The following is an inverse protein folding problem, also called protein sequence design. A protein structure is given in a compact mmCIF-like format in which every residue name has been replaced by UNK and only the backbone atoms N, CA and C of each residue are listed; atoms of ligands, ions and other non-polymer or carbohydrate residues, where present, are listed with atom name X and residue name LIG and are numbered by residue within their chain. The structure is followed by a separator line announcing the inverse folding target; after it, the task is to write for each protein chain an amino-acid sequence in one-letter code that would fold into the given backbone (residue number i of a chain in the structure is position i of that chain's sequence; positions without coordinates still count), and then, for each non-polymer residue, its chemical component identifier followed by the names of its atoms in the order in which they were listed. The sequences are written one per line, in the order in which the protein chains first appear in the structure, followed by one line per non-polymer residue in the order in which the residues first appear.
data_IF_238648854858
#
_entry.id   IF_238648854858
#
_cell.length_a   1.000
_cell.length_b   1.000
_cell.length_c   1.000
_cell.angle_alpha   90.00
_cell.angle_beta   90.00
_cell.angle_gamma   90.00
#
_symmetry.space_group_name_H-M   'P 1'
#
loop_
_entity.id
_entity.type
_entity.pdbx_description
1 polymer ?
#
# COMPACT_ATOMS: atom_id res chain seq x y z
N UNK A 1 -20.16 10.31 -18.41
CA UNK A 1 -18.71 9.05 -18.59
C UNK A 1 -18.56 8.06 -19.16
N UNK A 2 -17.58 7.40 -19.19
CA UNK A 2 -17.83 5.99 -20.31
C UNK A 2 -17.18 5.32 -19.06
N UNK A 3 -18.27 4.34 -18.43
CA UNK A 3 -18.25 3.30 -17.58
C UNK A 3 -18.03 4.01 -15.97
N UNK A 4 -17.42 3.68 -14.58
CA UNK A 4 -17.78 4.05 -13.72
C UNK A 4 -17.05 5.29 -13.17
N UNK A 5 -18.13 6.39 -12.38
CA UNK A 5 -17.49 7.14 -11.74
C UNK A 5 -16.51 7.07 -10.57
N UNK A 6 -15.94 6.08 -10.32
CA UNK A 6 -15.29 5.39 -9.23
C UNK A 6 -14.23 4.48 -9.90
N UNK A 7 -12.78 4.67 -9.90
CA UNK A 7 -12.12 3.59 -10.45
C UNK A 7 -11.06 3.17 -9.24
N UNK A 8 -11.17 1.65 -8.82
CA UNK A 8 -10.33 1.49 -8.17
C UNK A 8 -8.98 0.84 -9.27
N UNK A 9 -7.89 1.10 -9.09
CA UNK A 9 -6.26 1.02 -9.44
C UNK A 9 -5.46 0.75 -8.57
N UNK A 10 -4.70 -0.62 -9.20
CA UNK A 10 -3.76 -0.94 -9.00
C UNK A 10 -2.44 -0.44 -8.94
N UNK A 11 -1.49 -0.07 -8.09
CA UNK A 11 -0.32 0.80 -7.82
C UNK A 11 0.66 -0.23 -8.63
N UNK A 12 1.50 0.39 -9.57
CA UNK A 12 2.61 0.47 -10.85
C UNK A 12 1.87 -0.61 -11.89
N UNK A 13 0.58 -0.80 -12.28
CA UNK A 13 0.06 -1.02 -13.50
C UNK A 13 -0.25 -0.24 -14.38
N UNK A 14 -0.60 0.01 -15.51
CA UNK A 14 -0.89 0.64 -16.63
C UNK A 14 -2.46 1.17 -16.33
N UNK A 15 -2.89 2.36 -16.33
CA UNK A 15 -3.97 2.82 -16.03
C UNK A 15 -4.31 3.74 -17.58
N UNK A 16 -6.00 2.94 -18.15
CA UNK A 16 -6.28 3.69 -19.22
C UNK A 16 -7.80 4.06 -18.67
N UNK A 17 -7.88 5.77 -18.78
CA UNK A 17 -9.13 6.30 -18.45
C UNK A 17 -10.15 5.99 -19.72
N UNK A 18 -11.54 5.73 -19.48
CA UNK A 18 -12.52 5.25 -20.60
C UNK A 18 -13.31 6.53 -21.46
N UNK A 19 -12.49 7.23 -20.79
CA UNK A 19 -13.37 8.78 -21.24
C UNK A 19 -14.47 9.26 -20.89
N UNK A 20 -15.27 10.11 -22.05
CA UNK A 20 -16.83 10.56 -21.56
C UNK A 20 -17.02 10.83 -23.09
N UNK A 21 -17.87 10.67 -22.90
CA UNK A 21 -19.04 11.41 -24.46
C UNK A 21 -19.86 12.23 -23.92
N UNK A 22 -20.22 13.52 -24.55
CA UNK A 22 -21.00 14.62 -24.75
C UNK A 22 -21.92 14.70 -26.12
N UNK A 23 -23.46 14.70 -25.79
CA UNK A 23 -24.28 14.98 -26.57
C UNK A 23 -25.27 16.70 -26.01
N UNK A 24 -25.32 17.22 -26.77
CA UNK A 24 -26.26 18.52 -27.22
C UNK A 24 -27.48 18.23 -27.82
N UNK A 25 -28.63 19.26 -27.45
CA UNK A 25 -29.62 18.78 -28.22
C UNK A 25 -29.98 19.58 -29.47
N UNK A 26 -28.94 20.47 -29.65
CA UNK A 26 -28.87 21.27 -30.60
C UNK A 26 -27.69 21.49 -31.43
N UNK A 27 -26.61 20.60 -31.07
CA UNK A 27 -25.42 20.86 -31.39
C UNK A 27 -25.12 19.20 -31.75
N UNK A 28 -25.70 18.54 -31.36
CA UNK A 28 -25.71 16.81 -31.63
C UNK A 28 -24.79 15.94 -30.92
N UNK A 29 -23.59 15.47 -31.36
CA UNK A 29 -22.73 14.77 -30.64
C UNK A 29 -21.44 15.98 -30.79
N UNK A 30 -21.19 16.28 -29.40
CA UNK A 30 -19.86 17.58 -29.23
C UNK A 30 -18.88 16.55 -28.29
N UNK A 31 -18.74 15.28 -28.31
CA UNK A 31 -17.74 14.73 -27.90
C UNK A 31 -16.17 14.68 -28.29
N UNK A 32 -15.75 14.92 -29.36
CA UNK A 32 -14.93 15.72 -30.04
C UNK A 32 -14.74 17.12 -29.06
N UNK A 33 -15.29 17.79 -28.47
CA UNK A 33 -15.42 18.87 -27.55
C UNK A 33 -14.77 19.07 -26.54
N UNK A 34 -14.74 17.35 -25.67
CA UNK A 34 -14.88 17.38 -24.38
C UNK A 34 -13.31 17.19 -24.34
N UNK A 35 -12.76 18.49 -23.05
CA UNK A 35 -11.29 18.42 -22.82
C UNK A 35 -10.85 17.76 -21.15
N UNK A 36 -9.92 16.79 -21.60
CA UNK A 36 -9.65 15.95 -20.35
C UNK A 36 -8.50 16.80 -19.49
N UNK A 37 -8.81 16.87 -18.43
CA UNK A 37 -7.78 16.96 -17.09
C UNK A 37 -7.03 15.57 -16.57
N UNK A 38 -6.24 15.05 -16.92
CA UNK A 38 -6.16 14.06 -16.21
C UNK A 38 -4.75 14.02 -15.02
N UNK A 39 -4.87 13.98 -14.05
CA UNK A 39 -3.70 14.00 -13.49
C UNK A 39 -3.13 12.54 -12.45
N UNK A 40 -3.53 11.44 -12.77
CA UNK A 40 -3.19 10.30 -12.36
C UNK A 40 -1.99 9.52 -12.25
N UNK A 41 -1.64 9.55 -11.22
CA UNK A 41 -0.08 8.66 -11.26
C UNK A 41 -0.57 7.28 -10.76
N UNK A 42 -0.10 6.61 -11.81
CA UNK A 42 -0.08 5.19 -11.74
C UNK A 42 0.98 4.56 -10.64
N UNK A 43 1.81 5.19 -10.21
CA UNK A 43 3.02 5.09 -9.58
C UNK A 43 3.16 5.12 -8.21
N UNK A 44 1.50 6.07 -7.98
CA UNK A 44 2.31 6.53 -6.45
C UNK A 44 0.08 6.33 -6.21
N UNK A 45 0.43 6.33 -4.49
CA UNK A 45 -0.42 6.12 -4.32
C UNK A 45 -1.66 7.12 -4.02
N UNK A 46 -2.85 7.36 -4.15
CA UNK A 46 -3.47 8.34 -3.88
C UNK A 46 -4.66 8.51 -4.41
N UNK A 47 -5.62 9.53 -4.29
CA UNK A 47 -6.61 9.85 -4.53
C UNK A 47 -6.93 10.61 -5.78
N UNK A 48 -7.57 10.61 -7.11
CA UNK A 48 -7.03 11.58 -8.21
C UNK A 48 -8.38 11.57 -8.81
N UNK A 49 -8.71 13.11 -9.17
CA UNK A 49 -9.84 13.55 -9.89
C UNK A 49 -9.53 13.67 -11.33
N UNK A 50 -9.93 12.95 -12.59
CA UNK A 50 -10.06 13.51 -13.69
C UNK A 50 -11.41 14.02 -14.25
N UNK A 51 -11.41 15.16 -14.81
CA UNK A 51 -12.02 15.99 -14.98
C UNK A 51 -12.32 16.09 -16.47
N UNK A 52 -13.83 16.10 -17.02
CA UNK A 52 -13.83 16.70 -18.67
C UNK A 52 -14.85 17.55 -18.55
N UNK A 53 -14.51 18.11 -19.24
CA UNK A 53 -15.23 19.81 -19.20
C UNK A 53 -15.48 19.57 -20.38
N UNK A 54 -16.65 20.17 -21.27
CA UNK A 54 -17.59 20.21 -22.13
C UNK A 54 -17.85 21.49 -22.28
N UNK A 55 -18.09 22.54 -23.29
CA UNK A 55 -19.39 23.27 -24.03
C UNK A 55 -19.42 23.29 -25.22
N UNK A 56 -20.88 23.82 -25.40
CA UNK A 56 -21.45 23.78 -27.11
C UNK A 56 -20.90 25.11 -27.59
N UNK A 57 -22.18 25.26 -29.10
CA UNK A 57 -21.67 26.74 -29.43
C UNK A 57 -22.02 27.68 -28.84
N UNK A 58 -23.11 27.33 -28.18
CA UNK A 58 -23.71 29.01 -27.27
C UNK A 58 -22.46 29.07 -26.12
N UNK A 59 -21.73 28.77 -25.63
CA UNK A 59 -20.59 28.71 -24.89
C UNK A 59 -21.25 28.64 -23.23
N UNK A 60 -22.69 27.24 -23.32
CA UNK A 60 -22.87 26.53 -21.86
C UNK A 60 -21.92 25.72 -21.81
N UNK A 61 -21.64 25.32 -20.37
CA UNK A 61 -20.10 24.45 -20.35
C UNK A 61 -20.72 22.99 -18.91
N UNK A 62 -20.70 22.12 -19.51
CA UNK A 62 -21.00 21.16 -17.89
C UNK A 62 -19.31 20.23 -18.26
N UNK A 63 -19.25 19.85 -16.40
CA UNK A 63 -18.25 19.44 -16.42
C UNK A 63 -18.17 17.98 -15.46
N UNK A 64 -17.78 17.03 -15.50
CA UNK A 64 -18.44 15.40 -14.75
C UNK A 64 -16.62 15.46 -14.52
N UNK A 65 -16.57 14.21 -13.25
CA UNK A 65 -15.47 14.01 -12.57
C UNK A 65 -15.13 12.34 -12.40
N UNK A 66 -14.37 12.21 -12.66
CA UNK A 66 -14.25 10.50 -12.12
C UNK A 66 -13.21 10.57 -10.84
N UNK A 67 -13.52 9.96 -9.92
CA UNK A 67 -12.48 9.86 -9.00
C UNK A 67 -11.62 8.16 -9.23
N UNK A 68 -10.25 8.34 -9.62
CA UNK A 68 -9.35 7.08 -9.72
C UNK A 68 -8.25 6.73 -8.06
N UNK A 69 -8.99 5.77 -7.81
CA UNK A 69 -8.28 5.30 -5.95
C UNK A 69 -6.75 4.97 -6.78
N UNK A 70 -5.89 5.00 -7.18
CA UNK A 70 -4.66 4.01 -7.21
C UNK A 70 -4.23 3.66 -4.83
N UNK A 71 -4.14 2.29 -5.51
CA UNK A 71 -3.80 1.58 -4.03
C UNK A 71 -2.70 0.42 -4.28
N UNK A 72 -2.14 -0.14 -3.37
CA UNK A 72 -1.25 -0.86 -2.45
C UNK A 72 -2.13 -1.99 -2.36
N UNK A 73 -2.18 -2.98 -3.19
CA UNK A 73 -2.93 -4.32 -2.61
C UNK A 73 -2.70 -4.93 -1.48
N UNK A 74 -1.46 -4.50 -0.98
CA UNK A 74 -0.94 -4.89 0.38
C UNK A 74 -1.89 -4.13 1.53
N UNK A 75 -2.28 -2.92 1.19
CA UNK A 75 -3.28 -2.64 2.41
C UNK A 75 -4.86 -3.21 2.04
N UNK A 76 -5.22 -4.00 1.11
CA UNK A 76 -6.54 -4.62 1.24
C UNK A 76 -6.52 -5.92 1.81
N UNK A 77 -5.75 -6.71 1.82
CA UNK A 77 -5.09 -7.63 1.99
C UNK A 77 -4.83 -7.88 3.76
N UNK A 78 -3.62 -6.41 4.25
CA UNK A 78 -4.25 -6.52 6.07
C UNK A 78 -5.34 -5.82 6.33
N UNK A 79 -6.01 -4.79 5.91
CA UNK A 79 -6.78 -4.47 6.37
C UNK A 79 -7.52 -4.07 5.79
N UNK A 80 -8.36 -4.81 4.71
CA UNK A 80 -9.81 -4.75 3.84
C UNK A 80 -10.35 -3.68 3.53
N UNK A 81 -9.08 -2.32 3.18
CA UNK A 81 -9.63 -1.03 2.56
C UNK A 81 -8.27 -1.25 1.96
N UNK A 82 -8.85 -0.27 0.89
CA UNK A 82 -7.69 0.62 -0.52
C UNK A 82 -6.91 0.94 -0.16
N UNK A 83 -7.05 2.04 1.10
CA UNK A 83 -6.23 2.69 1.46
C UNK A 83 -5.91 2.98 2.93
N UNK A 84 -4.46 3.15 3.19
CA UNK A 84 -4.06 2.71 4.69
C UNK A 84 -3.16 3.88 5.02
N UNK A 85 -3.24 4.61 5.71
CA UNK A 85 -1.89 5.09 6.32
C UNK A 85 -0.35 4.54 7.45
N UNK A 86 -1.56 3.44 7.88
CA UNK A 86 -0.66 2.86 8.82
C UNK A 86 -1.66 1.88 9.36
N UNK A 87 -1.63 0.58 9.38
CA UNK A 87 -2.56 -0.75 10.25
C UNK A 87 -1.48 -0.87 11.52
N UNK A 88 -2.52 -1.11 13.10
CA UNK A 88 -1.83 -1.28 13.77
C UNK A 88 -1.94 -2.29 14.49
N UNK A 89 -1.05 -3.59 15.19
CA UNK A 89 -0.90 -4.80 15.04
C UNK A 89 -0.70 -4.88 16.42
N UNK A 90 -0.75 -5.68 17.27
CA UNK A 90 -0.27 -6.09 18.90
C UNK A 90 0.61 -7.40 18.47
N UNK A 91 1.76 -7.34 18.71
CA UNK A 91 2.57 -8.44 18.55
C UNK A 91 3.20 -9.00 19.88
N UNK A 92 3.16 -10.44 19.41
CA UNK A 92 3.29 -11.63 20.84
C UNK A 92 4.45 -12.08 19.97
N UNK A 93 5.37 -12.46 20.72
CA UNK A 93 6.73 -13.18 19.89
C UNK A 93 6.75 -14.45 21.23
N UNK A 94 6.35 -15.48 20.73
CA UNK A 94 6.13 -16.95 21.28
C UNK A 94 7.68 -17.64 21.09
N UNK A 95 8.36 -17.01 20.59
CA UNK A 95 9.81 -17.88 20.83
C UNK A 95 10.27 -18.29 21.83
N UNK A 96 11.01 -20.01 22.17
CA UNK A 96 11.85 -20.29 23.57
C UNK A 96 12.90 -19.90 23.79
N UNK A 97 13.45 -19.45 23.15
CA UNK A 97 14.58 -18.50 23.58
C UNK A 97 15.01 -17.16 22.64
N UNK A 98 15.22 -16.02 24.46
CA UNK A 98 15.45 -14.48 23.60
C UNK A 98 13.74 -14.06 23.31
N UNK A 99 13.00 -14.43 23.54
CA UNK A 99 11.26 -13.96 23.41
C UNK A 99 11.40 -12.38 23.79
N UNK A 100 11.25 -11.64 22.31
CA UNK A 100 11.02 -10.09 22.85
C UNK A 100 9.41 -10.05 23.50
N UNK A 101 9.70 -9.06 24.27
CA UNK A 101 8.51 -8.43 25.24
C UNK A 101 7.29 -8.22 24.05
N UNK A 102 6.31 -8.31 24.27
CA UNK A 102 4.87 -7.81 23.70
C UNK A 102 5.11 -6.00 23.47
N UNK A 103 4.38 -5.69 22.07
CA UNK A 103 4.74 -4.29 21.69
C UNK A 103 3.65 -4.34 20.40
N UNK A 104 3.34 -3.07 20.33
CA UNK A 104 2.36 -2.36 19.43
C UNK A 104 3.46 -2.01 17.70
N UNK A 105 2.98 -2.88 16.73
CA UNK A 105 3.21 -2.41 15.56
C UNK A 105 3.03 -1.60 14.50
N UNK A 106 3.10 -0.78 13.80
CA UNK A 106 2.22 -0.08 12.56
C UNK A 106 3.00 -0.62 11.61
N UNK A 107 2.21 -0.99 10.17
CA UNK A 107 2.55 -1.33 9.48
C UNK A 107 2.13 -0.41 8.16
N UNK A 108 2.67 0.04 7.20
CA UNK A 108 2.76 0.88 6.52
C UNK A 108 2.77 0.54 5.19
N UNK A 109 1.54 0.10 4.03
CA UNK A 109 1.52 0.07 2.83
C UNK A 109 2.59 1.19 1.86
N UNK A 110 3.37 0.44 0.98
CA UNK A 110 4.57 1.12 0.45
C UNK A 110 3.82 2.34 -0.54
N UNK A 111 3.36 3.50 -0.27
CA UNK A 111 2.88 4.32 -1.75
C UNK A 111 3.23 4.45 -3.04
N UNK A 112 4.82 3.63 -3.06
CA UNK A 112 5.53 3.83 -4.15
C UNK A 112 5.41 2.09 -4.77
N UNK A 113 5.54 1.62 -4.02
CA UNK A 113 5.76 -0.10 -4.36
C UNK A 113 4.71 -1.24 -4.23
N UNK A 114 4.13 -1.75 -5.24
CA UNK A 114 3.05 -2.30 -4.88
C UNK A 114 3.25 -3.63 -4.30
N UNK A 115 2.04 -4.46 -3.11
CA UNK A 115 2.52 -6.00 -2.47
C UNK A 115 3.61 -5.36 -1.42
N UNK A 116 4.30 -4.12 -1.06
CA UNK A 116 5.15 -3.55 -0.08
C UNK A 116 4.99 -3.23 1.25
N UNK A 117 5.15 -3.69 2.55
CA UNK A 117 5.00 -2.82 3.38
C UNK A 117 6.07 -2.66 4.11
N UNK A 118 5.94 -1.75 4.68
CA UNK A 118 6.95 -1.01 5.87
C UNK A 118 6.49 -1.31 7.65
N UNK A 119 7.77 -1.64 8.14
CA UNK A 119 7.39 -1.70 9.88
C UNK A 119 7.76 -0.43 10.45
N UNK A 120 7.44 0.15 11.64
CA UNK A 120 8.14 1.34 12.28
C UNK A 120 8.69 0.49 13.08
N UNK A 121 8.79 -0.54 13.84
CA UNK A 121 9.25 -0.73 14.63
C UNK A 121 9.60 -2.09 14.84
N UNK A 122 9.95 -3.05 14.08
CA UNK A 122 10.52 -4.30 13.47
C UNK A 122 11.44 -5.08 15.00
N UNK A 123 11.17 -5.91 15.29
CA UNK A 123 11.44 -6.55 16.54
C UNK A 123 11.51 -5.63 17.94
N UNK A 124 10.34 -5.14 18.29
CA UNK A 124 10.55 -3.87 19.24
C UNK A 124 11.38 -2.71 19.13
N UNK A 125 12.64 -2.82 18.24
CA UNK A 125 13.66 -1.82 18.05
C UNK A 125 12.92 -0.41 17.59
N UNK A 126 13.28 0.47 18.84
CA UNK A 126 13.02 1.91 18.75
C UNK A 126 13.64 2.78 17.40
N UNK A 127 12.23 3.32 16.66
CA UNK A 127 13.20 4.11 15.22
C UNK A 127 12.69 3.43 14.08
N UNK A 128 12.02 4.06 13.19
CA UNK A 128 11.64 4.13 11.96
C UNK A 128 12.98 3.19 11.39
N UNK A 129 12.61 1.38 11.21
CA UNK A 129 13.77 0.43 11.06
C UNK A 129 13.38 0.46 9.92
N UNK A 130 12.95 0.89 8.66
CA UNK A 130 13.22 0.74 7.61
C UNK A 130 13.07 -0.75 6.78
N UNK A 131 12.30 -1.36 7.57
CA UNK A 131 12.67 -3.48 7.48
C UNK A 131 11.23 -3.11 6.62
N UNK A 132 10.61 -4.04 5.29
CA UNK A 132 9.96 -4.19 4.96
C UNK A 132 9.57 -5.82 4.85
N UNK A 133 8.42 -6.03 4.26
CA UNK A 133 8.23 -7.61 3.89
C UNK A 133 7.29 -7.04 2.44
N UNK A 134 7.26 -8.22 1.68
CA UNK A 134 6.55 -8.25 0.82
C UNK A 134 4.97 -9.19 1.07
N UNK A 135 4.45 -9.07 0.65
CA UNK A 135 2.57 -9.60 0.64
C UNK A 135 2.32 -10.18 -0.98
N UNK A 136 2.07 -11.58 -0.84
CA UNK A 136 2.12 -12.17 -2.16
C UNK A 136 0.63 -13.27 -1.61
N UNK A 137 -0.83 -12.74 -1.86
CA UNK A 137 -1.77 -13.65 -1.39
C UNK A 137 -1.84 -13.66 -0.08
N UNK A 138 -1.79 -14.84 0.58
CA UNK A 138 -1.57 -14.97 1.96
C UNK A 138 -0.06 -15.33 2.84
N UNK A 139 0.98 -15.34 1.90
CA UNK A 139 2.04 -14.92 2.11
C UNK A 139 2.93 -14.14 2.21
N UNK A 140 3.69 -13.62 3.33
CA UNK A 140 4.52 -12.76 3.98
C UNK A 140 6.00 -12.69 3.67
N UNK A 141 7.03 -12.14 2.95
CA UNK A 141 8.29 -12.24 3.01
C UNK A 141 9.19 -11.44 2.90
N UNK A 142 9.66 -11.55 4.61
CA UNK A 142 10.86 -10.74 4.99
C UNK A 142 11.94 -11.24 4.18
N UNK A 143 12.59 -10.06 3.40
CA UNK A 143 13.63 -10.63 2.56
C UNK A 143 14.78 -10.22 3.04
N UNK A 144 16.20 -11.05 3.32
CA UNK A 144 17.47 -10.43 3.85
C UNK A 144 17.32 -8.94 3.76
N UNK A 145 17.83 -8.43 4.78
CA UNK A 145 17.98 -7.09 5.47
C UNK A 145 18.73 -6.47 6.37
N UNK A 146 19.23 -6.02 5.71
CA UNK A 146 20.04 -4.76 6.79
C UNK A 146 19.74 -4.13 8.02
N UNK A 147 19.67 -4.44 9.20
CA UNK A 147 19.54 -3.30 10.32
C UNK A 147 20.20 -2.52 10.97
N UNK A 148 20.90 -2.30 10.57
CA UNK A 148 22.30 -1.30 10.69
C UNK A 148 21.71 0.05 10.28
N UNK A 149 21.12 0.20 8.94
CA UNK A 149 20.26 1.48 8.49
C UNK A 149 19.33 2.24 9.57
N UNK A 150 19.01 1.14 10.61
CA UNK A 150 17.61 1.63 11.63
C UNK A 150 17.93 2.64 12.32
N UNK A 151 19.54 3.27 13.15
CA UNK A 151 19.54 4.07 13.91
C UNK A 151 19.51 2.71 15.04
N UNK A 152 20.44 2.04 15.72
CA UNK A 152 20.70 0.98 16.18
C UNK A 152 22.07 0.90 16.49
N UNK A 153 22.09 1.80 17.58
CA UNK A 153 23.81 1.88 17.40
C UNK A 153 24.78 0.55 17.71
N UNK A 154 25.61 0.62 16.80
CA UNK A 154 26.39 -0.51 16.93
C UNK A 154 26.31 -1.83 17.06
N UNK A 155 25.25 -2.45 16.08
CA UNK A 155 24.75 -3.65 16.08
C UNK A 155 24.31 -3.98 14.81
N UNK A 156 25.14 -5.31 14.04
CA UNK A 156 25.05 -5.60 12.92
C UNK A 156 23.78 -6.63 12.68
N UNK A 157 22.64 -6.20 12.72
CA UNK A 157 21.69 -6.64 12.49
C UNK A 157 21.12 -7.33 11.23
N UNK A 158 20.61 -8.43 11.07
CA UNK A 158 19.89 -8.80 9.60
C UNK A 158 18.56 -9.80 10.12
N UNK A 159 17.74 -8.92 9.27
CA UNK A 159 16.48 -10.16 9.84
C UNK A 159 16.23 -10.36 8.03
N UNK A 160 15.55 -11.76 8.50
CA UNK A 160 14.91 -12.60 6.70
C UNK A 160 13.87 -13.63 7.32
N UNK A 161 12.89 -13.93 7.02
CA UNK A 161 11.71 -14.88 7.40
C UNK A 161 11.06 -14.78 6.45
N UNK A 162 9.60 -15.98 6.73
CA UNK A 162 8.40 -15.63 6.19
C UNK A 162 7.03 -15.92 7.13
N UNK A 163 6.04 -15.63 6.53
CA UNK A 163 5.33 -15.82 6.92
C UNK A 163 3.33 -15.89 6.48
N UNK A 164 2.95 -16.28 6.96
CA UNK A 164 1.45 -16.68 6.53
C UNK A 164 0.20 -15.27 7.76
N UNK A 165 -0.46 -15.02 6.28
CA UNK A 165 -1.48 -14.19 6.56
C UNK A 165 -3.01 -14.83 6.70
N UNK A 166 -3.13 -14.53 7.75
CA UNK A 166 -5.10 -15.01 8.01
C UNK A 166 -6.05 -14.04 8.55
N UNK A 167 -7.01 -13.84 7.79
CA UNK A 167 -7.96 -12.96 8.31
C UNK A 167 -7.37 -11.16 9.04
N UNK A 168 -6.54 -10.96 8.52
CA UNK A 168 -6.11 -9.66 8.44
C UNK A 168 -4.81 -9.66 9.56
N UNK A 169 -4.48 -11.25 10.66
CA UNK A 169 -3.62 -11.42 11.27
C UNK A 169 -2.47 -12.13 10.68
N UNK A 170 -0.94 -12.29 10.86
CA UNK A 170 -0.38 -13.26 10.30
C UNK A 170 0.56 -13.71 11.53
N UNK A 171 1.33 -14.78 11.46
CA UNK A 171 2.13 -15.47 12.15
C UNK A 171 3.63 -15.16 10.79
N UNK A 172 4.94 -14.18 11.71
CA UNK A 172 5.97 -14.34 10.72
C UNK A 172 6.98 -15.15 11.71
N UNK A 173 7.66 -16.41 10.79
CA UNK A 173 8.81 -16.56 11.31
C UNK A 173 10.04 -16.15 10.95
N UNK A 174 11.00 -15.27 11.70
CA UNK A 174 12.03 -14.87 10.93
C UNK A 174 13.18 -15.04 11.79
N UNK A 175 14.17 -14.58 11.76
CA UNK A 175 15.71 -14.72 12.30
C UNK A 175 16.37 -13.35 12.39
N UNK A 176 16.74 -13.28 13.48
CA UNK A 176 17.42 -11.78 13.68
C UNK A 176 18.57 -12.04 13.90
N UNK A 177 19.71 -12.36 13.22
CA UNK A 177 21.08 -12.09 13.45
C UNK A 177 21.74 -11.21 13.56
N UNK A 178 22.72 -11.47 14.49
CA UNK A 178 23.18 -9.96 15.52
C UNK A 178 25.49 -10.67 15.07
N UNK A 179 26.06 -10.43 14.70
CA UNK A 179 27.43 -10.69 13.98
C UNK A 179 27.58 -12.46 13.77
N UNK A 180 27.63 -13.23 14.27
CA UNK A 180 27.97 -14.57 14.09
C UNK A 180 26.76 -15.09 14.85
N UNK A 181 26.03 -14.58 15.20
CA UNK A 181 24.70 -15.29 16.20
C UNK A 181 23.43 -15.08 15.72
N UNK A 182 22.98 -16.09 15.59
CA UNK A 182 21.28 -15.89 14.88
C UNK A 182 20.46 -16.34 16.02
N UNK A 183 19.66 -15.90 16.11
CA UNK A 183 18.17 -15.98 17.21
C UNK A 183 16.84 -16.03 16.04
N UNK A 184 16.15 -16.94 15.92
CA UNK A 184 14.74 -17.25 15.64
C UNK A 184 13.46 -16.69 16.03
N UNK A 185 13.05 -16.20 15.56
CA UNK A 185 11.72 -15.57 16.44
C UNK A 185 10.20 -16.26 15.68
N UNK A 186 9.32 -16.33 16.30
CA UNK A 186 7.62 -16.59 16.14
C UNK A 186 6.82 -15.53 16.52
N UNK A 187 6.75 -14.72 15.71
CA UNK A 187 5.99 -13.52 16.10
C UNK A 187 4.55 -13.75 15.71
N UNK A 188 3.41 -13.31 16.28
CA UNK A 188 2.52 -13.32 15.46
C UNK A 188 1.61 -12.08 15.96
N UNK A 189 1.20 -11.25 14.91
CA UNK A 189 0.66 -10.34 14.52
C UNK A 189 -0.54 -9.79 14.47
N UNK A 190 -1.30 -9.69 15.62
CA UNK A 190 -2.78 -9.45 15.64
C UNK A 190 -3.07 -7.87 15.64
N UNK A 191 -4.11 -7.56 14.51
CA UNK A 191 -4.97 -6.42 14.32
C UNK A 191 -5.60 -6.28 15.42
N UNK A 192 -5.05 -4.48 15.64
CA UNK A 192 -6.35 -4.31 16.61
C UNK A 192 -6.82 -2.72 16.32
#
# INVERSE_FOLDING_TARGET
LNGSETVYHILNTEYKDAGATAKDSKDGNISSSVVVTNPVNQDRVGIYEVVYKVSDTEKNSQTAIRTVIVYNEASRLLSGVYLSDGINYQVHDSSEVNAISDYTQIITPSPISNKKVLFNKFGNYDNNSGIYANINATTITLPLQDGDKIGVPNTDHTFFGSGILTDFNFVLKYTDKINSSATKHVATFIKI
#
